data_IF_162700234694
#
_entry.id   IF_162700234694
#
_cell.length_a   1.000
_cell.length_b   1.000
_cell.length_c   1.000
_cell.angle_alpha   90.00
_cell.angle_beta   90.00
_cell.angle_gamma   90.00
#
_symmetry.space_group_name_H-M   'P 1'
#
loop_
_entity.id
_entity.type
_entity.pdbx_description
1 polymer ?
#
# COMPACT_ATOMS: atom_id res chain seq x y z
N UNK A 1 18.07 6.17 -31.79
CA UNK A 1 18.35 7.64 -32.43
C UNK A 1 18.09 7.97 -31.15
N UNK A 2 19.62 8.56 -30.05
CA UNK A 2 19.56 9.00 -28.82
C UNK A 2 18.78 10.27 -29.07
N UNK A 3 17.80 10.93 -28.20
CA UNK A 3 16.89 11.62 -28.21
C UNK A 3 17.67 12.33 -27.23
N UNK A 4 18.23 13.41 -26.67
CA UNK A 4 18.65 14.78 -25.69
C UNK A 4 17.95 15.35 -25.00
N UNK A 5 17.51 15.28 -24.52
CA UNK A 5 16.45 16.49 -23.79
C UNK A 5 17.60 17.90 -23.24
N UNK A 6 16.77 18.89 -23.47
CA UNK A 6 17.95 20.32 -23.21
C UNK A 6 17.30 20.89 -21.82
N UNK A 7 18.55 21.03 -21.12
CA UNK A 7 18.52 21.29 -19.42
C UNK A 7 18.07 22.71 -19.58
N UNK A 8 17.58 23.59 -18.68
CA UNK A 8 17.73 24.32 -18.54
C UNK A 8 18.95 24.47 -17.19
N UNK A 9 20.77 25.82 -17.44
CA UNK A 9 21.43 25.39 -16.54
C UNK A 9 21.18 25.34 -15.00
N UNK A 10 19.97 25.45 -14.86
CA UNK A 10 19.62 24.76 -13.00
C UNK A 10 18.71 23.88 -13.01
N UNK A 11 19.03 22.57 -13.90
CA UNK A 11 18.07 21.68 -13.75
C UNK A 11 16.72 21.55 -13.55
N UNK A 12 16.02 22.83 -14.27
CA UNK A 12 14.24 22.73 -14.14
C UNK A 12 14.07 22.36 -15.85
N UNK A 13 13.44 21.22 -15.72
CA UNK A 13 12.21 20.57 -17.06
C UNK A 13 11.48 21.83 -16.62
N UNK A 14 11.65 22.04 -18.29
CA UNK A 14 10.20 23.54 -19.18
C UNK A 14 9.31 22.28 -19.16
N UNK A 15 7.94 23.09 -18.28
CA UNK A 15 6.58 22.66 -18.66
C UNK A 15 6.01 23.33 -19.47
N UNK A 16 5.36 22.84 -20.70
CA UNK A 16 4.19 23.62 -21.56
C UNK A 16 3.04 24.32 -20.90
N UNK A 17 2.36 25.04 -21.75
CA UNK A 17 0.89 25.48 -21.40
C UNK A 17 -0.06 24.31 -21.09
N UNK A 18 -0.06 23.86 -21.67
CA UNK A 18 -0.93 22.41 -21.64
C UNK A 18 -0.99 21.69 -20.36
N UNK A 19 0.08 21.09 -19.99
CA UNK A 19 0.44 20.64 -18.67
C UNK A 19 -0.26 21.59 -17.71
N UNK A 20 0.20 22.90 -17.67
CA UNK A 20 -0.16 23.51 -16.22
C UNK A 20 -1.88 24.12 -16.71
N UNK A 21 -2.54 24.02 -17.80
CA UNK A 21 -4.18 24.15 -18.09
C UNK A 21 -4.62 23.08 -17.66
N UNK A 22 -3.89 21.61 -17.44
CA UNK A 22 -4.74 20.26 -16.84
C UNK A 22 -4.74 20.09 -15.69
N UNK A 23 -2.92 20.67 -14.94
CA UNK A 23 -2.93 20.82 -13.51
C UNK A 23 -3.52 21.72 -13.12
N UNK A 24 -3.81 23.25 -13.84
CA UNK A 24 -4.69 23.80 -13.14
C UNK A 24 -6.76 23.60 -13.02
N UNK A 25 -6.92 22.76 -14.16
CA UNK A 25 -8.51 22.20 -14.01
C UNK A 25 -8.53 21.22 -13.25
N UNK A 26 -7.13 20.55 -12.74
CA UNK A 26 -7.66 19.38 -11.89
C UNK A 26 -7.32 20.25 -10.29
N UNK A 27 -6.81 21.39 -9.90
CA UNK A 27 -6.71 21.91 -8.76
C UNK A 27 -8.05 22.38 -8.84
N UNK A 28 -8.67 23.32 -9.66
CA UNK A 28 -9.90 24.11 -9.90
C UNK A 28 -11.06 22.82 -9.33
N UNK A 29 -10.75 21.48 -9.82
CA UNK A 29 -12.09 20.78 -9.13
C UNK A 29 -11.87 20.73 -7.97
N UNK A 30 -10.49 20.07 -7.16
CA UNK A 30 -10.74 20.04 -5.67
C UNK A 30 -10.26 21.14 -4.40
N UNK A 31 -10.97 22.40 -4.85
CA UNK A 31 -11.49 23.73 -3.74
C UNK A 31 -12.57 22.81 -3.05
N UNK A 32 -12.71 21.77 -2.99
CA UNK A 32 -14.31 21.48 -2.50
C UNK A 32 -13.36 19.98 -1.28
N UNK A 33 -12.30 20.30 -0.93
CA UNK A 33 -12.01 19.37 0.14
C UNK A 33 -10.55 20.49 1.11
N UNK A 34 -11.82 21.13 1.90
CA UNK A 34 -10.92 22.17 3.15
C UNK A 34 -10.50 20.94 3.97
N UNK A 35 -9.16 20.57 3.93
CA UNK A 35 -8.74 20.04 4.84
C UNK A 35 -7.94 20.84 6.11
N UNK A 36 -8.66 21.22 7.15
CA UNK A 36 -8.14 22.47 8.28
C UNK A 36 -6.84 21.87 8.13
N UNK A 37 -5.82 22.65 7.92
CA UNK A 37 -4.40 22.90 8.58
C UNK A 37 -4.40 22.49 10.13
N UNK A 38 -5.48 23.07 10.61
CA UNK A 38 -5.16 22.69 12.40
C UNK A 38 -5.41 21.45 12.87
N UNK A 39 -5.95 21.08 11.57
CA UNK A 39 -6.58 19.39 12.57
C UNK A 39 -5.10 18.77 11.98
N UNK A 40 -4.76 18.94 10.99
CA UNK A 40 -3.37 18.33 10.82
C UNK A 40 -2.32 17.82 11.71
N UNK A 41 -2.18 19.91 11.89
CA UNK A 41 -0.92 19.94 13.04
C UNK A 41 -1.38 19.55 14.20
N UNK A 42 -2.55 19.57 14.31
CA UNK A 42 -2.81 18.71 16.01
C UNK A 42 -2.74 17.23 15.84
N UNK A 43 -2.71 16.65 14.85
CA UNK A 43 -2.51 15.51 14.87
C UNK A 43 -0.78 14.96 14.94
N UNK A 44 -0.45 15.51 14.14
CA UNK A 44 1.22 15.68 14.04
C UNK A 44 1.29 15.85 15.51
N UNK A 45 0.84 17.13 16.38
CA UNK A 45 1.47 17.21 17.26
C UNK A 45 1.56 16.11 18.39
N UNK A 46 0.17 15.34 18.53
CA UNK A 46 0.07 14.07 19.21
C UNK A 46 0.19 13.10 19.11
N UNK A 47 0.39 12.91 17.53
CA UNK A 47 1.82 11.72 17.26
C UNK A 47 3.10 11.84 17.71
N UNK A 48 3.68 13.03 17.54
CA UNK A 48 5.15 13.71 18.23
C UNK A 48 5.16 13.58 19.81
N UNK A 49 4.06 13.77 20.24
CA UNK A 49 3.83 13.14 21.96
C UNK A 49 3.95 12.54 22.10
N UNK A 50 2.54 11.31 21.70
CA UNK A 50 2.77 9.50 21.52
C UNK A 50 4.44 8.95 21.63
N UNK A 51 4.96 9.52 20.56
CA UNK A 51 6.33 9.21 20.15
C UNK A 51 7.42 8.93 21.24
N UNK A 52 7.60 10.69 21.63
CA UNK A 52 8.12 11.29 22.74
C UNK A 52 8.24 10.47 23.79
N UNK A 53 7.00 9.99 24.14
CA UNK A 53 6.58 9.30 25.56
C UNK A 53 7.10 7.54 25.06
N UNK A 54 7.29 7.00 24.30
CA UNK A 54 8.06 5.81 24.23
C UNK A 54 9.94 6.04 23.48
N UNK A 55 10.32 6.40 24.58
CA UNK A 55 11.33 5.83 25.11
C UNK A 55 11.97 4.47 26.13
N UNK A 56 10.79 3.77 26.22
CA UNK A 56 11.04 2.93 26.82
C UNK A 56 11.83 1.63 26.41
N UNK A 57 13.00 1.49 27.40
CA UNK A 57 13.89 0.45 27.04
C UNK A 57 13.40 -1.03 25.63
N UNK A 58 14.44 -1.34 25.16
CA UNK A 58 14.34 -2.76 24.12
C UNK A 58 13.33 -3.50 25.29
N UNK A 59 13.76 -4.03 26.21
CA UNK A 59 13.94 -5.28 27.56
C UNK A 59 12.84 -4.57 28.00
N UNK A 60 11.92 -3.59 28.33
CA UNK A 60 10.36 -3.33 28.66
C UNK A 60 9.68 -3.82 27.28
N UNK A 61 9.71 -2.76 25.73
CA UNK A 61 8.75 -3.14 24.65
C UNK A 61 8.85 -4.37 24.45
N UNK A 62 9.90 -5.42 24.59
CA UNK A 62 10.00 -7.31 24.44
C UNK A 62 9.51 -8.02 25.32
N UNK A 63 9.40 -7.38 26.41
CA UNK A 63 8.40 -7.99 27.81
C UNK A 63 7.17 -7.46 27.59
N UNK A 64 6.64 -6.87 27.33
CA UNK A 64 4.89 -6.13 27.03
C UNK A 64 4.88 -6.99 25.31
N UNK A 65 5.32 -7.31 24.59
CA UNK A 65 5.18 -8.23 23.17
C UNK A 65 4.84 -9.42 23.77
N UNK A 66 5.44 -10.00 25.02
CA UNK A 66 5.96 -11.01 25.23
C UNK A 66 4.40 -11.32 26.47
N UNK A 67 3.94 -10.65 26.80
CA UNK A 67 2.72 -10.62 27.84
C UNK A 67 1.40 -10.22 26.76
N UNK A 68 1.79 -9.55 26.11
CA UNK A 68 0.54 -9.66 24.51
C UNK A 68 0.43 -10.70 24.18
N UNK A 69 1.30 -11.76 24.10
CA UNK A 69 1.37 -12.85 23.22
C UNK A 69 0.39 -13.90 24.44
N UNK A 70 0.94 -14.24 25.08
CA UNK A 70 0.67 -14.97 26.51
C UNK A 70 -0.73 -14.71 26.74
N UNK A 71 -1.12 -13.02 26.58
CA UNK A 71 -2.41 -12.99 27.43
C UNK A 71 -3.53 -13.29 25.74
N UNK A 72 -3.25 -13.64 25.02
CA UNK A 72 -3.58 -13.88 23.77
C UNK A 72 -4.67 -12.25 22.94
N UNK A 73 -3.87 -11.90 23.07
CA UNK A 73 -4.05 -10.30 22.89
C UNK A 73 -3.09 -9.31 22.30
N UNK A 74 -2.34 -10.02 22.08
CA UNK A 74 -1.06 -9.70 20.62
C UNK A 74 -1.63 -9.37 19.55
N UNK A 75 -1.51 -8.07 18.83
CA UNK A 75 -2.28 -7.96 17.39
C UNK A 75 -0.90 -7.51 16.30
N UNK A 76 -0.96 -8.50 15.43
CA UNK A 76 0.17 -7.65 14.48
C UNK A 76 -0.44 -6.85 13.26
N UNK A 77 -0.21 -5.66 13.37
CA UNK A 77 -0.25 -4.71 12.08
C UNK A 77 0.80 -5.23 11.21
N UNK A 78 0.90 -5.15 9.79
CA UNK A 78 1.69 -5.55 8.59
C UNK A 78 1.24 -4.13 7.68
N UNK A 79 2.66 -3.96 7.24
CA UNK A 79 2.31 -2.82 5.49
C UNK A 79 3.15 -3.52 4.96
N UNK A 80 3.62 -2.57 3.94
CA UNK A 80 4.33 -3.07 2.48
C UNK A 80 6.01 -3.61 2.78
N UNK A 81 6.18 -3.41 4.49
CA UNK A 81 7.80 -3.72 4.76
C UNK A 81 7.82 -5.19 4.71
N UNK A 82 6.52 -6.12 5.24
CA UNK A 82 6.85 -7.47 5.22
C UNK A 82 7.22 -8.37 3.86
N UNK A 83 6.45 -7.52 2.91
CA UNK A 83 7.19 -7.83 1.59
C UNK A 83 7.98 -7.82 0.95
N UNK A 84 8.93 -7.17 1.00
CA UNK A 84 9.85 -6.48 0.08
C UNK A 84 11.08 -7.93 -0.53
N UNK A 85 10.77 -8.28 0.64
CA UNK A 85 12.12 -9.71 0.29
C UNK A 85 11.07 -10.37 -0.97
N UNK A 86 10.18 -9.97 -1.30
CA UNK A 86 9.36 -10.71 -2.57
C UNK A 86 8.92 -10.19 -4.06
N UNK A 87 9.96 -8.81 -3.05
CA UNK A 87 10.15 -7.67 -4.39
C UNK A 87 8.95 -7.14 -4.77
N UNK A 88 7.83 -7.19 -4.27
CA UNK A 88 6.85 -6.46 -3.90
C UNK A 88 7.13 -5.01 -4.24
N UNK A 89 6.60 -3.91 -4.54
CA UNK A 89 6.77 -2.57 -4.46
C UNK A 89 5.54 -1.92 -3.67
N UNK A 90 6.08 -0.78 -2.68
CA UNK A 90 5.27 0.04 -1.68
C UNK A 90 4.38 0.46 -2.14
N UNK A 91 3.22 1.42 -1.58
CA UNK A 91 2.16 1.82 -1.81
C UNK A 91 2.22 2.77 -2.66
N UNK A 92 3.67 3.99 -2.44
CA UNK A 92 3.35 4.89 -3.47
C UNK A 92 4.35 4.82 -4.98
N UNK A 93 4.98 3.13 -5.08
CA UNK A 93 5.58 2.60 -6.28
C UNK A 93 4.68 2.26 -7.13
N UNK A 94 3.63 1.53 -6.16
CA UNK A 94 2.43 0.68 -6.82
C UNK A 94 0.95 1.70 -7.44
N UNK A 95 1.26 2.66 -7.41
CA UNK A 95 0.21 3.87 -7.28
C UNK A 95 0.27 4.53 -8.50
N UNK A 96 2.44 4.94 -8.45
CA UNK A 96 2.77 5.50 -9.57
C UNK A 96 2.83 4.48 -11.10
N UNK A 97 2.95 3.03 -10.97
CA UNK A 97 2.83 2.14 -11.80
C UNK A 97 1.60 2.18 -12.22
N UNK A 98 0.58 2.06 -11.88
CA UNK A 98 -1.05 2.12 -12.00
C UNK A 98 -1.20 3.50 -13.08
N UNK A 99 -0.62 4.42 -12.52
CA UNK A 99 -1.11 5.35 -12.94
C UNK A 99 -0.15 5.43 -14.44
N UNK A 100 1.16 5.20 -14.60
CA UNK A 100 1.85 5.33 -15.77
C UNK A 100 1.06 4.13 -17.10
N UNK A 101 0.79 2.91 -16.11
CA UNK A 101 -0.01 2.20 -17.23
C UNK A 101 -1.24 2.46 -17.51
N UNK A 102 -2.23 3.37 -17.01
CA UNK A 102 -2.75 4.19 -17.39
C UNK A 102 -2.77 4.96 -18.84
N UNK A 103 -2.19 5.67 -18.45
CA UNK A 103 -1.32 6.28 -19.76
C UNK A 103 -0.78 5.47 -21.13
N UNK A 104 -0.36 4.79 -20.49
CA UNK A 104 0.28 3.89 -22.15
C UNK A 104 -0.47 3.85 -23.26
N UNK A 105 -1.88 3.63 -23.18
CA UNK A 105 -2.69 3.24 -24.47
C UNK A 105 -2.60 4.81 -25.44
N UNK A 106 -2.09 5.80 -24.78
CA UNK A 106 -1.69 7.14 -25.84
C UNK A 106 -0.35 7.00 -26.56
N UNK A 107 -0.23 7.11 -27.59
CA UNK A 107 0.51 7.49 -28.56
C UNK A 107 1.90 7.70 -28.02
N UNK A 108 3.08 7.67 -28.18
CA UNK A 108 4.55 7.08 -28.24
C UNK A 108 5.21 9.01 -27.50
N UNK A 109 4.09 9.95 -28.31
CA UNK A 109 4.27 11.10 -27.74
C UNK A 109 4.10 11.66 -26.17
N UNK A 110 3.29 10.57 -25.69
CA UNK A 110 2.86 10.84 -24.06
C UNK A 110 3.45 10.23 -23.67
N UNK A 111 4.08 9.49 -23.60
CA UNK A 111 5.70 8.27 -22.39
C UNK A 111 5.81 9.57 -21.57
N UNK A 112 6.29 10.85 -22.27
CA UNK A 112 7.60 11.18 -21.06
C UNK A 112 6.47 12.11 -19.90
N UNK A 113 5.35 12.63 -21.06
CA UNK A 113 4.35 13.55 -20.37
C UNK A 113 3.82 12.46 -19.11
N UNK A 114 3.49 11.34 -19.49
CA UNK A 114 2.68 10.39 -18.28
C UNK A 114 3.83 10.10 -17.24
N UNK A 115 5.25 10.13 -17.10
CA UNK A 115 6.51 10.32 -16.49
C UNK A 115 6.79 11.09 -15.51
N UNK A 116 6.08 12.01 -16.52
CA UNK A 116 6.29 13.27 -15.19
C UNK A 116 5.10 13.85 -14.88
N UNK A 117 3.61 13.35 -15.13
CA UNK A 117 2.50 13.29 -14.95
C UNK A 117 2.45 12.00 -13.33
N UNK A 118 2.82 10.95 -13.45
CA UNK A 118 3.11 10.46 -12.43
C UNK A 118 3.98 10.78 -11.56
N UNK A 119 4.82 11.56 -11.75
CA UNK A 119 5.85 11.88 -10.49
C UNK A 119 5.08 12.87 -9.97
N UNK A 120 4.37 13.76 -10.41
CA UNK A 120 3.52 14.88 -9.98
C UNK A 120 2.41 14.45 -8.71
N UNK A 121 1.62 13.31 -9.75
CA UNK A 121 0.71 12.64 -8.92
C UNK A 121 1.08 12.61 -7.56
N UNK A 122 2.47 11.23 -7.75
CA UNK A 122 2.52 10.96 -6.47
C UNK A 122 2.79 12.23 -5.70
N UNK A 123 3.39 13.23 -5.55
CA UNK A 123 3.80 14.18 -5.60
C UNK A 123 2.51 15.20 -4.18
N UNK A 124 1.96 15.18 -5.51
CA UNK A 124 0.24 15.89 -4.90
C UNK A 124 -0.75 14.89 -4.33
N UNK A 125 -0.61 13.04 -4.52
CA UNK A 125 -1.58 12.50 -3.81
C UNK A 125 -0.96 12.25 -2.72
N UNK A 126 0.58 12.17 -2.43
CA UNK A 126 1.46 11.39 -1.64
C UNK A 126 0.70 11.87 0.03
N UNK A 127 -0.31 13.03 0.34
CA UNK A 127 -0.81 13.13 1.46
C UNK A 127 -1.54 12.33 1.91
N UNK A 128 -2.67 11.47 0.50
CA UNK A 128 -3.80 10.68 1.00
C UNK A 128 -3.60 9.68 -0.34
N UNK A 129 -3.06 8.50 0.03
CA UNK A 129 -2.70 7.33 -1.14
C UNK A 129 -4.27 6.66 -1.21
N UNK A 130 -5.03 6.68 -0.43
CA UNK A 130 -6.29 6.36 -0.69
C UNK A 130 -7.67 7.34 -1.69
N UNK A 131 -7.00 8.39 -2.23
CA UNK A 131 -7.44 9.34 -3.40
C UNK A 131 -6.87 8.86 -4.53
N UNK A 132 -5.71 8.83 -4.67
CA UNK A 132 -5.30 8.20 -5.59
C UNK A 132 -5.89 6.79 -6.20
N UNK A 133 -5.80 6.26 -5.15
CA UNK A 133 -6.61 4.44 -5.64
C UNK A 133 -7.95 4.85 -6.08
N UNK A 134 -8.86 5.70 -5.14
CA UNK A 134 -9.65 6.12 -6.16
C UNK A 134 -10.46 6.64 -6.86
N UNK A 135 -9.53 7.68 -7.40
CA UNK A 135 -9.42 8.21 -9.12
C UNK A 135 -8.97 7.00 -9.79
N UNK A 136 -7.78 6.50 -9.58
CA UNK A 136 -7.60 5.10 -10.90
C UNK A 136 -8.58 4.17 -10.84
N UNK A 137 -9.69 4.20 -9.69
CA UNK A 137 -10.67 2.52 -9.62
C UNK A 137 -11.59 3.48 -10.84
N UNK A 138 -11.38 4.44 -10.31
CA UNK A 138 -12.95 5.45 -11.44
C UNK A 138 -12.38 5.82 -12.62
N UNK A 139 -11.21 5.86 -13.27
CA UNK A 139 -10.74 5.77 -14.34
C UNK A 139 -10.56 4.72 -14.97
N UNK A 140 -10.28 3.34 -14.42
CA UNK A 140 -10.29 2.21 -14.78
C UNK A 140 -12.16 1.70 -15.26
N UNK A 141 -12.73 1.83 -14.21
CA UNK A 141 -14.02 1.79 -14.57
C UNK A 141 -14.76 2.35 -15.71
N UNK A 142 -14.88 3.81 -16.03
CA UNK A 142 -15.19 4.53 -17.12
C UNK A 142 -14.28 4.03 -18.50
N UNK A 143 -12.98 4.04 -18.64
CA UNK A 143 -12.26 3.33 -19.52
C UNK A 143 -12.02 1.56 -19.74
N UNK A 144 -12.44 0.91 -18.77
CA UNK A 144 -12.60 -0.26 -19.36
C UNK A 144 -13.22 -0.60 -20.43
N UNK A 145 -12.85 -1.43 -21.51
CA UNK A 145 -14.03 -2.10 -22.65
C UNK A 145 -14.67 -2.90 -21.88
N UNK A 146 -15.96 -2.92 -23.03
CA UNK A 146 -16.89 -3.90 -22.63
C UNK A 146 -16.95 -4.75 -21.33
N UNK A 147 -17.56 -4.07 -20.36
CA UNK A 147 -18.31 -4.73 -19.15
C UNK A 147 -17.46 -5.64 -18.35
N UNK A 148 -15.80 -5.04 -18.09
CA UNK A 148 -14.92 -5.95 -17.56
C UNK A 148 -15.25 -5.22 -16.11
N UNK A 149 -15.85 -5.92 -15.38
CA UNK A 149 -16.07 -5.60 -13.65
C UNK A 149 -15.00 -5.57 -12.63
N UNK A 150 -13.65 -5.81 -13.44
CA UNK A 150 -12.75 -6.16 -12.87
C UNK A 150 -11.05 -6.08 -13.14
N UNK A 151 -11.52 -4.63 -13.82
CA UNK A 151 -10.35 -4.06 -15.12
C UNK A 151 -9.19 -3.07 -13.82
N UNK A 152 -9.66 -2.97 -12.84
CA UNK A 152 -9.01 -1.90 -12.20
C UNK A 152 -7.51 -3.65 -11.34
N UNK A 153 -8.79 -4.20 -10.48
CA UNK A 153 -8.13 -5.40 -9.55
C UNK A 153 -6.70 -6.01 -10.36
N UNK A 154 -7.32 -6.10 -11.64
CA UNK A 154 -6.24 -6.68 -12.77
C UNK A 154 -5.21 -5.99 -12.61
N UNK A 155 -5.44 -4.73 -12.82
CA UNK A 155 -4.30 -3.96 -12.97
C UNK A 155 -3.23 -3.63 -11.72
N UNK A 156 -4.24 -3.85 -10.78
CA UNK A 156 -3.42 -3.79 -9.02
C UNK A 156 -2.48 -5.17 -9.21
N UNK A 157 -3.08 -6.06 -9.66
CA UNK A 157 -2.66 -7.50 -9.80
C UNK A 157 -1.63 -7.58 -10.66
N UNK A 158 -1.18 -7.40 -11.82
CA UNK A 158 -0.19 -6.80 -12.87
C UNK A 158 0.52 -6.67 -12.13
N UNK A 159 0.53 -4.99 -11.52
CA UNK A 159 1.21 -4.23 -11.35
C UNK A 159 2.41 -4.97 -9.83
N UNK A 160 1.46 -4.76 -9.34
CA UNK A 160 1.86 -5.65 -7.94
C UNK A 160 3.37 -7.21 -8.13
N UNK A 161 2.36 -7.99 -8.29
CA UNK A 161 3.64 -9.34 -9.29
C UNK A 161 4.28 -8.99 -10.35
N UNK A 162 4.59 -8.43 -10.78
CA UNK A 162 5.57 -8.05 -11.93
C UNK A 162 6.55 -8.77 -12.34
N UNK A 163 7.56 -8.37 -11.10
CA UNK A 163 8.69 -8.76 -10.51
C UNK A 163 8.90 -9.75 -9.43
N UNK A 164 7.69 -10.18 -8.65
CA UNK A 164 7.44 -11.18 -7.77
C UNK A 164 8.42 -12.47 -8.31
N UNK A 165 9.05 -12.29 -7.26
CA UNK A 165 10.24 -13.87 -6.58
C UNK A 165 9.53 -14.86 -5.95
N UNK A 166 8.73 -16.01 -6.56
CA UNK A 166 8.06 -17.31 -6.13
C UNK A 166 8.97 -17.98 -5.43
N UNK A 167 10.34 -17.99 -6.01
CA UNK A 167 11.24 -19.00 -5.20
C UNK A 167 11.75 -18.70 -4.21
N UNK A 168 11.11 -17.57 -3.21
CA UNK A 168 11.82 -17.08 -2.12
C UNK A 168 11.35 -17.66 -1.00
N UNK A 169 11.89 -18.08 0.01
CA UNK A 169 11.33 -17.79 1.81
C UNK A 169 11.90 -16.96 2.23
N UNK A 170 10.79 -16.05 2.96
CA UNK A 170 11.17 -14.86 3.99
C UNK A 170 11.10 -15.28 5.36
N UNK A 171 12.27 -15.44 6.01
CA UNK A 171 12.81 -15.33 7.42
C UNK A 171 11.55 -14.56 7.99
N UNK A 172 11.06 -13.23 7.59
CA UNK A 172 10.50 -12.73 8.73
C UNK A 172 8.68 -13.50 8.21
N UNK A 173 8.17 -13.84 7.17
CA UNK A 173 6.80 -14.46 7.31
C UNK A 173 6.44 -16.28 7.84
N UNK A 174 7.86 -16.75 7.83
CA UNK A 174 7.84 -17.60 8.43
C UNK A 174 7.88 -18.14 10.09
N UNK A 175 8.56 -16.39 10.41
CA UNK A 175 8.71 -16.18 12.22
C UNK A 175 6.87 -15.79 12.33
N UNK A 176 6.16 -14.50 11.28
CA UNK A 176 4.63 -13.97 11.54
C UNK A 176 4.19 -15.66 11.44
N UNK A 177 4.39 -16.55 10.76
CA UNK A 177 3.47 -17.66 10.70
C UNK A 177 3.61 -18.55 11.73
N UNK A 178 4.52 -18.99 12.53
CA UNK A 178 5.35 -19.47 13.24
C UNK A 178 4.12 -18.86 14.79
N UNK A 179 3.84 -17.35 14.70
CA UNK A 179 3.25 -16.86 15.48
C UNK A 179 1.85 -17.31 15.55
N UNK A 180 1.41 -18.02 14.12
CA UNK A 180 -0.08 -17.87 13.94
C UNK A 180 -0.61 -19.64 14.47
N UNK A 181 1.28 -20.04 14.73
CA UNK A 181 1.12 -22.17 15.13
C UNK A 181 0.35 -22.11 16.75
N UNK A 182 -0.36 -22.63 17.06
CA UNK A 182 0.02 -23.16 18.38
C UNK A 182 -0.67 -24.61 18.50
N UNK A 183 0.15 -25.27 18.70
CA UNK A 183 0.03 -26.68 19.21
C UNK A 183 -0.36 -26.27 20.77
N UNK A 184 -1.78 -27.17 20.95
CA UNK A 184 -2.01 -27.22 21.88
C UNK A 184 -3.23 -26.06 22.17
N UNK A 185 -2.58 -25.68 23.93
CA UNK A 185 -3.50 -25.20 24.93
C UNK A 185 -2.11 -23.57 25.42
N UNK A 186 -1.27 -23.58 23.89
CA UNK A 186 -0.47 -22.58 23.88
C UNK A 186 -1.01 -21.07 23.61
N UNK A 187 -0.57 -19.98 24.10
CA UNK A 187 -1.30 -18.66 23.95
C UNK A 187 -1.25 -18.36 22.42
N UNK A 188 -2.15 -17.96 21.84
CA UNK A 188 -2.57 -17.26 20.35
C UNK A 188 -1.89 -16.11 19.70
N UNK A 189 -1.58 -15.73 18.39
CA UNK A 189 -1.83 -14.50 18.21
C UNK A 189 -3.37 -14.65 18.34
N UNK A 190 -4.18 -12.93 18.71
CA UNK A 190 -5.04 -12.41 18.70
C UNK A 190 -5.39 -12.51 16.90
N UNK A 191 -4.94 -11.75 16.67
CA UNK A 191 -5.59 -11.08 14.91
C UNK A 191 -4.27 -10.50 14.06
N UNK A 192 -4.09 -10.38 12.92
CA UNK A 192 -3.21 -10.20 11.74
C UNK A 192 -4.02 -8.88 11.37
N UNK A 193 -3.74 -7.27 11.36
CA UNK A 193 -4.57 -6.51 10.68
C UNK A 193 -3.23 -6.02 9.96
N UNK A 194 -3.56 -6.60 8.05
CA UNK A 194 -2.72 -6.18 7.07
C UNK A 194 -3.05 -5.24 6.17
N UNK A 195 -2.43 -4.29 5.86
CA UNK A 195 -2.67 -3.18 4.90
C UNK A 195 -2.23 -3.66 3.17
N UNK A 196 -1.66 -4.54 3.08
CA UNK A 196 -1.27 -5.38 1.78
C UNK A 196 -2.12 -5.79 1.25
N UNK A 197 -1.98 -5.38 -0.36
CA UNK A 197 -3.23 -6.20 -1.50
C UNK A 197 -2.58 -7.31 -2.28
N UNK A 198 -1.22 -8.15 -1.34
CA UNK A 198 -0.52 -9.45 -1.62
C UNK A 198 -1.60 -10.42 -0.68
N UNK A 199 -1.28 -11.82 -1.62
CA UNK A 199 -1.96 -13.15 -0.72
C UNK A 199 -0.68 -13.85 -0.52
N UNK A 200 0.35 -13.11 -0.02
CA UNK A 200 1.70 -14.49 0.20
C UNK A 200 1.56 -14.92 1.87
N UNK A 201 1.14 -13.79 3.34
CA UNK A 201 0.97 -14.41 4.39
C UNK A 201 -0.23 -15.74 4.35
N UNK A 202 -1.67 -15.27 3.40
CA UNK A 202 -2.38 -16.47 3.14
C UNK A 202 -1.33 -17.68 2.77
N UNK A 203 -0.65 -17.71 1.38
CA UNK A 203 0.41 -18.31 0.84
C UNK A 203 1.13 -19.37 2.08
N UNK A 204 1.71 -18.63 2.98
CA UNK A 204 2.47 -19.09 3.73
C UNK A 204 1.65 -19.89 4.85
N UNK A 205 0.63 -19.49 5.05
CA UNK A 205 -0.13 -20.04 6.13
C UNK A 205 -0.57 -21.81 5.16
N UNK A 206 -1.07 -21.73 3.96
CA UNK A 206 -1.36 -22.53 3.10
C UNK A 206 -0.57 -23.66 2.63
N UNK A 207 0.68 -23.18 2.85
CA UNK A 207 1.73 -24.14 2.68
C UNK A 207 2.36 -25.02 4.20
N UNK A 208 1.77 -24.77 5.17
CA UNK A 208 1.73 -25.34 6.40
C UNK A 208 1.16 -26.64 6.28
N UNK A 209 2.24 -28.42 6.55
CA UNK A 209 1.82 -29.14 6.46
C UNK A 209 0.45 -29.64 8.11
N UNK A 210 -0.23 -28.45 8.33
CA UNK A 210 -0.79 -27.91 9.52
C UNK A 210 -2.18 -26.93 9.38
N UNK A 211 -2.67 -27.62 9.68
CA UNK A 211 -4.55 -26.40 9.42
C UNK A 211 -4.33 -25.39 10.71
N UNK A 212 -4.10 -24.15 10.19
CA UNK A 212 -4.19 -22.91 11.11
C UNK A 212 -5.96 -22.60 10.39
N UNK A 213 -6.96 -22.93 11.37
CA UNK A 213 -7.98 -22.00 11.28
C UNK A 213 -8.23 -20.61 11.32
N UNK A 214 -8.21 -19.84 10.10
CA UNK A 214 -8.58 -18.58 10.14
C UNK A 214 -9.69 -17.76 9.26
N UNK A 215 -9.88 -16.50 9.21
CA UNK A 215 -11.22 -15.48 8.93
C UNK A 215 -10.11 -14.38 7.83
N UNK A 216 -10.12 -14.38 6.91
CA UNK A 216 -9.98 -13.26 5.88
C UNK A 216 -10.97 -12.28 5.96
N UNK A 217 -10.84 -11.15 7.12
CA UNK A 217 -12.17 -10.07 6.95
C UNK A 217 -11.98 -9.04 5.87
N UNK A 218 -12.47 -9.05 4.54
CA UNK A 218 -12.10 -7.73 3.70
C UNK A 218 -12.66 -7.03 3.24
N UNK A 219 -14.34 -7.28 4.25
CA UNK A 219 -15.44 -6.38 3.77
C UNK A 219 -16.39 -6.67 5.39
N UNK A 220 -17.13 -5.32 4.90
CA UNK A 220 -18.30 -5.10 6.01
C UNK A 220 -19.04 -5.97 6.30
N UNK A 221 -19.64 -6.95 7.63
CA UNK A 221 -20.89 -8.34 7.75
C UNK A 221 -19.67 -9.15 7.53
N UNK A 222 -18.56 -9.55 8.30
CA UNK A 222 -17.95 -11.01 7.47
C UNK A 222 -17.22 -10.66 9.11
N UNK A 223 -17.59 -12.05 10.03
CA UNK A 223 -17.10 -12.31 11.41
C UNK A 223 -16.55 -13.78 11.18
N UNK A 224 -14.98 -13.87 11.53
CA UNK A 224 -14.86 -15.22 12.12
C UNK A 224 -15.49 -16.00 12.95
N UNK A 225 -15.75 -17.73 13.18
CA UNK A 225 -15.44 -18.02 13.73
C UNK A 225 -14.97 -18.49 15.43
N UNK A 226 -15.64 -19.08 15.91
CA UNK A 226 -14.77 -19.20 17.11
C UNK A 226 -13.38 -20.48 16.95
N UNK A 227 -12.61 -19.62 17.80
CA UNK A 227 -11.35 -19.90 17.48
C UNK A 227 -10.55 -19.88 16.28
N UNK A 228 -10.57 -19.14 15.02
CA UNK A 228 -10.80 -18.57 13.66
C UNK A 228 -9.31 -17.64 14.26
N UNK A 229 -8.19 -17.78 13.70
CA UNK A 229 -7.36 -16.21 13.35
C UNK A 229 -8.37 -14.87 12.70
#
# INVERSE_FOLDING_TARGET
>A
MEVYMPIDPKGSFLFNDAHLSFASELLKRWEVIDFDQKYVDNLNSRLFEILQLKSTSFRTQLSKIIEAFNNESLVLVLGAGVSVDYNLPNWDTLLQKLLLSSFQNETDSNKEKSLVLAKIFTKIFSPNPLIAARYLRNYYRENSKDGEVNAFEKAIRNSLYENFKSNFCSLLYREIVQLCVSPGKTPNLNSILTYNYDDILETHIKELDITIPYKTIAAVGIKPASGEL
#
